data_IF_090974949442
#
_entry.id   IF_090974949442
#
_cell.length_a   1.000
_cell.length_b   1.000
_cell.length_c   1.000
_cell.angle_alpha   90.00
_cell.angle_beta   90.00
_cell.angle_gamma   90.00
#
_symmetry.space_group_name_H-M   'P 1'
#
loop_
_entity.id
_entity.type
_entity.pdbx_description
1 polymer ?
#
# COMPACT_ATOMS: atom_id res chain seq x y z
N UNK A 1 -31.02 -7.36 3.07
CA UNK A 1 -30.30 -7.26 4.39
C UNK A 1 -28.91 -8.55 3.90
N UNK A 2 -27.52 -8.06 3.27
CA UNK A 2 -26.79 -8.98 2.85
C UNK A 2 -26.81 -10.32 3.80
N UNK A 3 -27.48 -11.65 3.36
CA UNK A 3 -27.52 -13.05 4.56
C UNK A 3 -26.00 -13.17 3.93
N UNK A 4 -24.85 -13.44 5.07
CA UNK A 4 -23.82 -14.06 4.62
C UNK A 4 -23.71 -15.40 5.53
N UNK A 5 -24.29 -16.12 4.76
CA UNK A 5 -24.71 -17.50 4.90
C UNK A 5 -23.42 -18.50 5.23
N UNK A 6 -21.62 -18.04 5.34
CA UNK A 6 -20.87 -18.51 4.33
C UNK A 6 -19.74 -19.03 5.85
N UNK A 7 -19.99 -20.01 6.61
CA UNK A 7 -19.11 -20.45 7.37
C UNK A 7 -17.46 -20.26 6.71
N UNK A 8 -16.60 -19.21 7.25
CA UNK A 8 -15.38 -18.68 6.61
C UNK A 8 -14.37 -19.78 7.41
N UNK A 9 -14.88 -20.74 8.59
CA UNK A 9 -13.86 -21.96 8.57
C UNK A 9 -14.24 -22.91 7.43
N UNK A 10 -15.20 -23.56 7.45
CA UNK A 10 -15.75 -24.18 6.49
C UNK A 10 -15.08 -23.95 4.98
N UNK A 11 -15.42 -22.91 4.53
CA UNK A 11 -14.88 -22.33 3.56
C UNK A 11 -13.17 -22.80 3.65
N UNK A 12 -12.76 -21.96 4.35
CA UNK A 12 -10.96 -22.11 4.26
C UNK A 12 -10.70 -23.61 4.03
N UNK A 13 -11.00 -24.35 4.84
CA UNK A 13 -11.18 -25.42 5.39
C UNK A 13 -11.21 -26.48 3.61
N UNK A 14 -12.48 -26.47 2.90
CA UNK A 14 -12.28 -26.84 1.87
C UNK A 14 -11.80 -26.45 0.38
N UNK A 15 -11.57 -24.91 1.07
CA UNK A 15 -10.72 -24.29 -0.23
C UNK A 15 -9.27 -24.91 0.12
N UNK A 16 -8.52 -25.01 0.84
CA UNK A 16 -7.00 -25.79 1.04
C UNK A 16 -7.16 -27.35 0.76
N UNK A 17 -8.46 -28.41 1.11
CA UNK A 17 -8.94 -29.26 -0.10
C UNK A 17 -8.53 -29.63 -0.90
N UNK A 18 -8.85 -28.77 -1.53
CA UNK A 18 -8.91 -28.04 -2.94
C UNK A 18 -8.09 -27.95 -3.76
N UNK A 19 -7.27 -26.87 -2.75
CA UNK A 19 -5.84 -26.45 -3.57
C UNK A 19 -4.57 -27.97 -3.60
N UNK A 20 -5.01 -28.75 -2.51
CA UNK A 20 -3.97 -29.76 -2.59
C UNK A 20 -4.31 -31.04 -3.25
N UNK A 21 -5.59 -31.16 -3.93
CA UNK A 21 -5.87 -31.93 -4.91
C UNK A 21 -5.71 -31.35 -6.51
N UNK A 22 -5.20 -30.09 -7.03
CA UNK A 22 -4.73 -29.69 -7.91
C UNK A 22 -3.59 -30.31 -8.58
N UNK A 23 -3.82 -30.83 -9.70
CA UNK A 23 -2.01 -31.51 -10.24
C UNK A 23 -1.60 -30.44 -11.01
N UNK A 24 -0.56 -30.06 -10.37
CA UNK A 24 0.87 -29.31 -11.25
C UNK A 24 1.11 -29.68 -11.34
N UNK A 25 2.34 -29.21 -12.44
CA UNK A 25 3.20 -29.69 -13.70
C UNK A 25 4.47 -29.79 -12.86
N UNK A 26 5.24 -30.87 -13.32
CA UNK A 26 6.72 -30.94 -12.50
C UNK A 26 7.59 -29.62 -12.19
N UNK A 27 6.89 -28.61 -13.24
CA UNK A 27 8.04 -27.45 -12.85
C UNK A 27 7.62 -26.59 -11.74
N UNK A 28 6.36 -26.88 -11.65
CA UNK A 28 5.41 -26.04 -10.08
C UNK A 28 5.64 -26.69 -9.03
N UNK A 29 5.66 -28.37 -9.30
CA UNK A 29 5.85 -29.09 -7.84
C UNK A 29 7.90 -28.59 -7.27
N UNK A 30 8.59 -28.52 -8.76
CA UNK A 30 9.55 -28.24 -8.15
C UNK A 30 9.57 -26.73 -7.39
N UNK A 31 8.90 -26.06 -7.85
CA UNK A 31 8.70 -24.53 -6.95
C UNK A 31 8.47 -25.01 -5.50
N UNK A 32 7.28 -25.55 -5.57
CA UNK A 32 7.03 -25.97 -4.08
C UNK A 32 8.00 -26.64 -3.14
N UNK A 33 8.83 -27.60 -3.81
CA UNK A 33 9.93 -28.79 -2.89
C UNK A 33 11.17 -27.06 -2.81
N UNK A 34 11.08 -25.81 -3.19
CA UNK A 34 12.28 -25.46 -3.09
C UNK A 34 12.14 -24.33 -1.84
N UNK A 35 10.65 -23.71 -2.13
CA UNK A 35 9.80 -23.31 -0.79
C UNK A 35 10.34 -24.10 0.44
N UNK A 36 9.28 -25.36 0.56
CA UNK A 36 9.61 -26.39 1.47
C UNK A 36 11.32 -26.30 2.46
N UNK A 37 12.07 -26.32 1.54
CA UNK A 37 13.61 -26.29 1.72
C UNK A 37 13.57 -25.20 2.34
N UNK A 38 13.39 -24.04 1.78
CA UNK A 38 13.46 -22.14 2.32
C UNK A 38 12.46 -22.45 3.57
N UNK A 39 11.26 -22.94 4.06
CA UNK A 39 10.84 -22.66 4.90
C UNK A 39 11.47 -23.34 6.50
N UNK A 40 12.18 -24.61 5.70
CA UNK A 40 12.43 -25.11 6.85
C UNK A 40 13.87 -24.72 7.31
N UNK A 41 14.77 -23.83 6.42
CA UNK A 41 16.37 -23.56 6.67
C UNK A 41 15.59 -22.25 7.93
N UNK A 42 14.45 -21.46 7.48
CA UNK A 42 13.80 -20.42 8.58
C UNK A 42 13.35 -21.44 9.79
N UNK A 43 13.80 -22.51 10.49
CA UNK A 43 12.80 -23.07 11.43
C UNK A 43 11.68 -23.08 11.42
N UNK A 44 11.18 -23.43 9.97
CA UNK A 44 9.59 -23.29 9.90
C UNK A 44 8.42 -22.33 10.78
N UNK A 45 9.55 -21.20 10.34
CA UNK A 45 8.31 -20.13 11.72
C UNK A 45 8.80 -18.68 10.76
N UNK A 46 8.41 -17.72 10.29
CA UNK A 46 8.69 -16.82 9.86
C UNK A 46 6.86 -15.73 9.80
N UNK A 47 7.17 -14.18 9.84
CA UNK A 47 6.38 -13.34 9.49
C UNK A 47 6.49 -12.88 7.99
N UNK A 48 5.52 -12.55 7.50
CA UNK A 48 5.77 -11.94 6.44
C UNK A 48 4.48 -10.33 6.31
N UNK A 49 5.51 -9.25 5.59
CA UNK A 49 5.09 -8.43 4.86
C UNK A 49 4.95 -8.30 3.39
N UNK A 50 3.39 -8.36 3.28
CA UNK A 50 2.94 -7.98 2.19
C UNK A 50 3.02 -6.48 1.34
N UNK A 51 4.08 -5.84 0.60
CA UNK A 51 3.86 -4.70 0.20
C UNK A 51 3.35 -4.72 -1.53
N UNK A 52 2.14 -3.75 -1.66
CA UNK A 52 1.58 -3.71 -2.96
C UNK A 52 1.33 -2.26 -3.18
N UNK A 53 1.37 -2.59 -4.29
CA UNK A 53 1.27 -0.92 -5.04
C UNK A 53 2.01 -0.17 -5.34
N UNK A 54 2.91 -0.58 -6.16
CA UNK A 54 4.15 -0.20 -6.79
C UNK A 54 3.50 0.67 -7.86
N UNK A 55 2.68 0.47 -8.97
CA UNK A 55 1.74 0.47 -9.82
C UNK A 55 1.36 1.53 -9.56
N UNK A 56 0.38 1.22 -8.62
CA UNK A 56 -0.54 2.15 -8.17
C UNK A 56 0.40 3.94 -8.10
N UNK A 57 1.61 3.57 -7.15
CA UNK A 57 2.56 4.95 -6.60
C UNK A 57 3.20 5.40 -8.23
N UNK A 58 3.52 4.74 -8.79
CA UNK A 58 4.57 5.04 -10.42
C UNK A 58 3.65 4.82 -11.11
N UNK A 59 2.63 4.23 -11.49
CA UNK A 59 1.83 4.86 -12.61
C UNK A 59 0.86 5.59 -12.81
N UNK A 60 -0.31 5.68 -13.70
CA UNK A 60 -1.19 6.60 -13.80
C UNK A 60 -2.31 6.52 -12.76
N UNK A 61 -2.51 5.35 -12.36
CA UNK A 61 -3.42 5.16 -10.93
C UNK A 61 -3.02 6.41 -9.69
N UNK A 62 -2.15 6.87 -9.83
CA UNK A 62 -1.90 7.56 -8.41
C UNK A 62 -2.37 8.57 -8.77
N UNK A 63 -3.26 8.50 -9.40
CA UNK A 63 -3.96 10.45 -9.63
C UNK A 63 -5.26 9.89 -8.48
N UNK A 64 -5.71 8.46 -8.48
CA UNK A 64 -6.76 8.20 -7.82
C UNK A 64 -6.75 7.72 -6.24
N UNK A 65 -5.49 7.94 -5.71
CA UNK A 65 -5.10 7.59 -4.22
C UNK A 65 -5.70 8.00 -3.40
N UNK A 66 -6.21 9.63 -3.04
CA UNK A 66 -6.67 10.16 -2.43
C UNK A 66 -8.42 9.61 -2.81
N UNK A 67 -8.63 9.31 -3.26
CA UNK A 67 -10.42 8.27 -3.48
C UNK A 67 -10.58 7.47 -3.25
N UNK A 68 -10.30 5.88 -3.79
CA UNK A 68 -10.55 5.05 -4.35
C UNK A 68 -9.45 4.12 -3.57
N UNK A 69 -8.45 4.34 -4.33
CA UNK A 69 -7.00 3.67 -4.25
C UNK A 69 -5.96 4.13 -2.69
N UNK A 70 -6.83 4.62 -1.43
CA UNK A 70 -5.42 4.78 -0.27
C UNK A 70 -5.70 3.58 0.37
N UNK A 71 -6.50 3.20 0.20
CA UNK A 71 -6.77 1.27 1.37
C UNK A 71 -5.53 0.52 0.29
N UNK A 72 -5.22 0.39 -0.84
CA UNK A 72 -4.37 -0.30 -1.78
C UNK A 72 -2.75 -0.09 -1.32
N UNK A 73 -2.83 1.70 -0.95
CA UNK A 73 -1.50 2.08 -0.78
C UNK A 73 -0.85 1.62 0.49
N UNK A 74 1.03 1.49 0.36
CA UNK A 74 1.50 1.26 1.64
C UNK A 74 2.56 1.85 1.70
N UNK A 75 2.74 2.85 2.77
CA UNK A 75 3.26 3.98 2.80
C UNK A 75 4.73 3.12 3.44
N UNK A 76 5.59 3.19 2.95
CA UNK A 76 7.05 2.86 3.44
C UNK A 76 7.89 2.71 4.48
N UNK A 77 7.01 4.00 4.99
CA UNK A 77 7.23 4.48 6.71
C UNK A 77 6.76 3.45 7.41
N UNK A 78 5.62 3.55 7.40
CA UNK A 78 4.52 2.14 8.12
C UNK A 78 5.58 0.88 7.86
N UNK A 79 5.69 0.66 6.48
CA UNK A 79 6.32 -0.71 6.33
C UNK A 79 7.68 -0.78 6.72
N UNK A 80 8.50 0.04 7.22
CA UNK A 80 9.92 0.42 7.77
C UNK A 80 9.70 0.31 9.66
N UNK A 81 8.63 1.15 9.76
CA UNK A 81 8.47 1.08 11.23
C UNK A 81 7.93 -0.49 11.80
N UNK A 82 7.10 -1.17 10.72
CA UNK A 82 6.80 -2.58 11.57
C UNK A 82 7.84 -3.06 11.64
N UNK A 83 8.66 -3.34 10.20
CA UNK A 83 9.55 -4.16 10.30
C UNK A 83 10.90 -3.62 11.38
N UNK A 84 11.20 -2.61 11.71
CA UNK A 84 12.19 -2.30 12.76
C UNK A 84 11.53 -2.64 14.31
N UNK A 85 10.20 -2.72 14.36
CA UNK A 85 9.01 -3.36 15.80
C UNK A 85 9.62 -5.19 15.66
N UNK A 86 9.54 -5.74 14.53
CA UNK A 86 9.42 -7.26 14.71
C UNK A 86 10.83 -7.75 14.70
N UNK A 87 11.73 -6.66 13.97
CA UNK A 87 13.15 -7.40 14.31
C UNK A 87 13.73 -6.73 15.80
N UNK A 88 13.43 -5.98 16.73
CA UNK A 88 13.49 -5.87 17.80
C UNK A 88 13.05 -7.06 19.13
N UNK A 89 12.05 -7.50 18.57
CA UNK A 89 11.30 -8.84 18.87
C UNK A 89 11.87 -10.28 18.62
N UNK A 90 13.16 -10.14 17.57
CA UNK A 90 14.25 -11.10 17.12
C UNK A 90 13.20 -12.23 16.17
N UNK A 91 12.07 -11.58 15.67
CA UNK A 91 11.52 -12.64 14.60
C UNK A 91 12.11 -12.58 13.69
N UNK A 92 11.84 -13.65 12.61
CA UNK A 92 12.28 -13.57 10.91
C UNK A 92 11.12 -13.11 10.03
N UNK A 93 11.41 -12.18 9.29
CA UNK A 93 10.68 -11.24 8.56
C UNK A 93 11.08 -12.08 7.49
N UNK A 94 10.20 -12.03 6.24
CA UNK A 94 10.11 -12.14 4.84
C UNK A 94 9.18 -11.10 4.27
N UNK A 95 9.66 -9.74 3.44
CA UNK A 95 9.18 -8.93 2.86
C UNK A 95 9.04 -9.41 1.43
N UNK A 96 7.56 -9.33 1.23
CA UNK A 96 7.50 -9.30 -0.11
C UNK A 96 6.90 -8.03 -0.72
N UNK A 97 7.31 -7.75 -2.33
CA UNK A 97 6.49 -6.78 -2.71
C UNK A 97 6.94 -7.54 -4.53
N UNK A 98 6.07 -6.34 -5.51
CA UNK A 98 6.01 -6.01 -6.59
C UNK A 98 7.09 -5.57 -7.44
N UNK A 99 7.33 -4.45 -6.24
CA UNK A 99 7.99 -3.24 -6.27
C UNK A 99 9.62 -3.17 -6.02
N UNK A 100 10.47 -3.39 -6.78
CA UNK A 100 11.90 -3.68 -7.04
C UNK A 100 12.55 -2.87 -5.99
N UNK A 101 12.20 -1.62 -6.54
CA UNK A 101 12.52 0.13 -5.88
C UNK A 101 12.17 0.69 -5.05
N UNK A 102 10.97 0.02 -4.01
CA UNK A 102 10.09 0.43 -3.06
C UNK A 102 11.57 -1.17 -2.09
N UNK A 103 11.35 -2.15 -2.34
CA UNK A 103 12.73 -3.01 -1.55
C UNK A 103 13.69 -2.01 -1.70
N UNK A 104 14.58 -1.51 -2.19
CA UNK A 104 15.63 -1.05 -2.25
C UNK A 104 15.68 0.34 -1.48
N UNK A 105 14.78 0.69 -1.62
CA UNK A 105 14.39 2.02 -0.30
C UNK A 105 14.60 1.44 1.15
N UNK A 106 13.62 0.48 1.00
CA UNK A 106 13.43 -0.22 2.54
C UNK A 106 14.77 -0.85 3.13
N UNK A 107 15.58 -1.41 2.45
CA UNK A 107 16.92 -1.76 2.66
C UNK A 107 17.90 -0.41 3.09
N UNK A 108 18.10 0.52 1.40
CA UNK A 108 19.04 1.25 2.09
C UNK A 108 18.51 2.37 3.27
N UNK A 109 17.16 2.53 4.10
CA UNK A 109 17.05 2.83 5.52
C UNK A 109 17.28 2.31 6.48
N UNK A 110 17.08 1.26 6.09
CA UNK A 110 17.71 -0.06 7.61
C UNK A 110 19.08 0.24 7.44
N UNK A 111 19.79 0.25 6.62
CA UNK A 111 21.52 0.20 6.92
C UNK A 111 21.59 1.19 7.31
N UNK A 112 21.26 2.69 6.68
CA UNK A 112 21.68 3.91 7.11
C UNK A 112 21.23 4.12 8.50
N UNK A 113 20.29 3.49 8.80
CA UNK A 113 19.83 3.27 10.26
C UNK A 113 20.04 2.43 11.33
N UNK A 114 21.52 1.83 10.43
CA UNK A 114 22.28 1.09 11.43
C UNK A 114 21.58 -0.38 12.16
N UNK A 115 20.28 -0.85 11.52
CA UNK A 115 19.60 -1.97 12.38
C UNK A 115 20.18 -3.47 11.94
N UNK A 116 20.30 -4.52 12.82
CA UNK A 116 20.57 -5.60 12.74
C UNK A 116 19.62 -5.85 12.03
N UNK A 117 19.79 -7.15 10.65
CA UNK A 117 19.38 -7.23 9.78
C UNK A 117 19.33 -8.89 9.51
N UNK A 118 19.87 -9.59 10.62
CA UNK A 118 19.66 -10.94 10.66
C UNK A 118 18.63 -11.84 10.60
N UNK A 119 17.75 -10.81 10.96
CA UNK A 119 16.15 -11.72 10.76
C UNK A 119 15.72 -11.33 9.67
N UNK A 120 15.77 -10.74 8.94
CA UNK A 120 14.74 -10.24 7.84
C UNK A 120 15.69 -10.73 5.87
N UNK A 121 14.69 -10.59 5.40
CA UNK A 121 14.88 -11.59 3.86
C UNK A 121 14.23 -10.66 3.26
N UNK A 122 14.18 -10.82 2.00
CA UNK A 122 13.18 -9.91 1.05
C UNK A 122 13.10 -11.57 -0.20
N UNK A 123 12.09 -11.59 -0.26
CA UNK A 123 11.32 -12.06 -1.16
C UNK A 123 12.21 -12.94 -2.78
N UNK A 124 12.47 -11.30 -3.14
CA UNK A 124 13.07 -11.65 -4.30
C UNK A 124 14.91 -12.25 -3.99
N UNK A 125 15.17 -12.28 -2.93
CA UNK A 125 16.56 -12.51 -2.42
C UNK A 125 16.52 -14.04 -2.37
N UNK A 126 15.52 -14.74 -2.31
CA UNK A 126 15.40 -15.85 -1.97
C UNK A 126 14.90 -16.72 -3.04
N UNK A 127 14.19 -15.79 -4.12
CA UNK A 127 13.96 -16.44 -5.69
C UNK A 127 14.53 -16.79 -6.40
N UNK A 128 14.91 -18.34 -6.83
CA UNK A 128 15.51 -18.74 -8.22
C UNK A 128 15.55 -17.72 -9.15
N UNK A 129 17.22 -16.97 -9.72
CA UNK A 129 17.18 -16.42 -10.50
C UNK A 129 16.47 -16.44 -12.34
N UNK A 130 16.32 -17.96 -12.49
CA UNK A 130 16.12 -18.88 -13.72
C UNK A 130 14.22 -18.92 -13.64
N UNK A 131 13.38 -18.92 -12.75
CA UNK A 131 12.08 -18.55 -13.32
C UNK A 131 11.54 -18.15 -13.92
N UNK A 132 10.69 -17.88 -14.48
CA UNK A 132 9.70 -17.13 -15.40
C UNK A 132 8.64 -16.16 -14.31
N UNK A 133 8.03 -15.42 -15.07
CA UNK A 133 7.29 -14.56 -13.99
C UNK A 133 6.35 -14.76 -13.54
N UNK A 134 5.58 -15.80 -14.10
CA UNK A 134 4.45 -16.35 -13.77
C UNK A 134 4.89 -17.74 -12.91
N UNK A 135 6.02 -18.23 -12.73
CA UNK A 135 6.73 -19.12 -11.75
C UNK A 135 7.61 -18.30 -10.77
N UNK A 136 7.94 -17.11 -10.69
CA UNK A 136 8.26 -16.28 -9.35
C UNK A 136 6.68 -16.04 -8.58
N UNK A 137 5.78 -15.81 -9.39
CA UNK A 137 4.50 -14.87 -9.08
C UNK A 137 4.12 -16.56 -8.14
N UNK A 138 3.99 -18.23 -8.47
CA UNK A 138 3.57 -18.95 -8.18
C UNK A 138 4.53 -18.95 -7.02
N UNK A 139 6.14 -18.86 -6.74
CA UNK A 139 6.86 -19.21 -5.71
C UNK A 139 6.81 -18.10 -4.46
N UNK A 140 6.68 -16.73 -5.20
CA UNK A 140 6.41 -15.82 -3.76
C UNK A 140 4.54 -16.36 -3.00
N UNK A 141 4.06 -16.60 -4.14
CA UNK A 141 2.26 -17.23 -3.24
C UNK A 141 2.78 -18.32 -2.51
N UNK A 142 3.52 -19.58 -2.98
CA UNK A 142 3.96 -20.82 -2.33
C UNK A 142 4.56 -20.31 -1.03
N UNK A 143 5.30 -19.34 -0.98
CA UNK A 143 6.30 -18.89 0.21
C UNK A 143 5.25 -17.97 1.41
N UNK A 144 4.88 -17.04 0.94
CA UNK A 144 3.91 -16.28 1.29
C UNK A 144 2.97 -17.20 1.96
N UNK A 145 2.47 -18.15 2.07
CA UNK A 145 1.48 -18.98 2.53
C UNK A 145 2.43 -19.87 3.33
N UNK A 146 3.25 -19.60 3.91
CA UNK A 146 4.22 -20.81 4.97
C UNK A 146 3.94 -19.69 6.06
N UNK A 147 3.80 -18.53 6.19
CA UNK A 147 4.06 -17.59 6.97
C UNK A 147 2.95 -17.79 8.05
N UNK A 148 3.59 -17.79 9.19
CA UNK A 148 2.68 -17.68 11.01
C UNK A 148 1.85 -16.79 10.66
N UNK A 149 2.01 -15.47 10.22
CA UNK A 149 1.30 -14.03 10.24
C UNK A 149 1.51 -13.62 8.92
N UNK A 150 0.61 -12.80 8.52
CA UNK A 150 0.54 -11.98 7.17
C UNK A 150 0.32 -10.46 7.88
N UNK A 151 1.08 -9.36 7.69
CA UNK A 151 0.71 -8.02 7.09
C UNK A 151 0.79 -7.50 6.01
N UNK A 152 -0.61 -6.90 5.69
CA UNK A 152 0.00 -6.24 3.89
C UNK A 152 -1.28 -5.13 3.54
N UNK A 153 -1.44 -4.90 2.02
CA UNK A 153 -2.71 -3.98 2.08
C UNK A 153 -4.06 -4.87 2.07
N UNK A 154 -5.11 -3.68 2.80
CA UNK A 154 -5.96 -4.13 2.80
C UNK A 154 -6.54 -5.12 2.47
N UNK A 155 -7.14 -5.16 0.77
CA UNK A 155 -7.51 -5.83 0.15
C UNK A 155 -7.09 -6.83 -1.00
N UNK A 156 -5.56 -7.10 -0.54
CA UNK A 156 -4.94 -7.89 -1.52
C UNK A 156 -5.33 -9.38 -1.49
N UNK A 157 -6.14 -9.23 -2.42
CA UNK A 157 -6.16 -10.86 -2.79
C UNK A 157 -5.24 -11.93 -3.08
N UNK A 158 -4.47 -11.25 -3.13
CA UNK A 158 -2.77 -12.22 -3.37
C UNK A 158 -2.87 -12.93 -1.66
N UNK A 159 -2.59 -11.89 -1.25
CA UNK A 159 -2.64 -12.15 0.28
C UNK A 159 -3.11 -13.13 1.49
N UNK A 160 -4.48 -12.44 0.84
CA UNK A 160 -6.16 -13.22 1.54
C UNK A 160 -5.96 -14.85 0.89
N UNK A 161 -5.70 -14.93 0.10
CA UNK A 161 -5.96 -16.20 -0.38
C UNK A 161 -4.63 -16.78 0.05
N UNK A 162 -3.14 -16.29 0.17
CA UNK A 162 -1.99 -17.26 0.43
C UNK A 162 -2.38 -17.76 2.05
N UNK A 163 -3.08 -16.60 3.17
CA UNK A 163 -3.14 -16.78 4.48
C UNK A 163 -4.56 -18.09 4.49
N UNK A 164 -5.58 -18.27 3.50
CA UNK A 164 -6.59 -18.99 3.59
C UNK A 164 -5.44 -20.50 3.22
N UNK A 165 -5.20 -20.90 1.96
CA UNK A 165 -4.43 -21.72 1.87
C UNK A 165 -3.39 -22.20 2.89
N UNK A 166 -2.72 -21.54 3.88
CA UNK A 166 -1.61 -21.35 4.12
C UNK A 166 -1.97 -21.92 5.89
N UNK A 167 -1.06 -22.43 6.68
CA UNK A 167 -1.14 -22.15 8.18
C UNK A 167 -1.20 -20.86 9.04
N UNK A 168 -1.50 -20.06 8.32
CA UNK A 168 -1.50 -18.60 8.91
C UNK A 168 -2.15 -18.15 9.62
N UNK A 169 -2.02 -17.62 11.00
CA UNK A 169 -2.77 -18.00 12.53
C UNK A 169 -3.59 -16.42 12.22
N UNK A 170 -3.07 -15.57 11.62
CA UNK A 170 -3.42 -14.69 10.99
C UNK A 170 -2.65 -13.76 10.38
N UNK A 171 -4.14 -12.74 9.68
CA UNK A 171 -3.64 -11.96 8.80
C UNK A 171 -4.02 -10.45 9.07
N UNK A 172 -3.26 -9.70 8.76
CA UNK A 172 -3.77 -8.00 9.34
C UNK A 172 -3.16 -6.84 8.25
N UNK A 173 -4.12 -6.30 7.96
CA UNK A 173 -4.03 -5.34 7.28
C UNK A 173 -3.04 -3.92 8.14
N UNK A 174 -2.44 -3.23 7.45
CA UNK A 174 -1.21 -2.68 8.38
C UNK A 174 -1.96 -1.10 8.31
N UNK A 175 -3.27 -0.87 8.02
CA UNK A 175 -3.84 -0.12 8.22
C UNK A 175 -4.67 -0.10 9.96
N UNK A 176 -4.26 -1.64 9.82
CA UNK A 176 -5.00 -2.15 11.51
C UNK A 176 -3.94 -1.93 12.45
N UNK A 177 -3.24 -2.28 11.94
CA UNK A 177 -1.50 -2.64 12.68
C UNK A 177 -1.00 -1.26 13.40
N UNK A 178 -1.70 -0.08 13.61
CA UNK A 178 -1.58 1.18 13.91
C UNK A 178 -2.77 1.80 14.21
N UNK A 179 -3.11 2.60 14.96
CA UNK A 179 -3.84 3.32 15.01
C UNK A 179 -3.77 4.77 14.13
N UNK A 180 -5.17 5.58 13.37
CA UNK A 180 -5.00 6.70 12.57
C UNK A 180 -3.93 7.76 13.06
N UNK A 181 -3.86 7.81 14.56
CA UNK A 181 -2.91 8.79 15.06
C UNK A 181 -1.10 8.30 15.02
N UNK A 182 -1.41 6.87 15.23
CA UNK A 182 0.16 6.68 15.36
C UNK A 182 0.51 6.82 13.90
N UNK A 183 -0.38 5.80 12.72
CA UNK A 183 -0.08 6.01 11.45
C UNK A 183 0.19 7.38 11.41
N UNK A 184 -0.85 8.70 11.60
CA UNK A 184 -0.27 10.23 10.96
C UNK A 184 1.23 10.73 11.75
N UNK A 185 1.46 9.99 12.93
CA UNK A 185 2.67 10.26 13.53
C UNK A 185 4.19 9.82 12.47
N UNK A 186 3.85 8.79 12.85
CA UNK A 186 5.02 8.01 12.10
C UNK A 186 5.22 8.21 10.81
N UNK A 187 4.01 8.73 9.72
CA UNK A 187 4.14 9.39 8.64
C UNK A 187 5.10 10.97 8.75
N UNK A 188 4.04 11.74 9.38
CA UNK A 188 5.14 13.07 9.48
C UNK A 188 6.27 13.36 10.03
N UNK A 189 6.56 12.35 10.71
CA UNK A 189 8.09 12.01 11.57
C UNK A 189 8.77 11.85 10.59
N UNK A 190 8.35 10.85 9.80
CA UNK A 190 9.22 10.10 8.65
C UNK A 190 9.37 10.49 7.69
N UNK A 191 8.67 11.35 6.96
CA UNK A 191 8.41 11.91 5.64
C UNK A 191 9.65 12.78 5.22
N UNK A 192 10.55 13.17 5.92
CA UNK A 192 12.18 13.64 5.66
C UNK A 192 12.85 12.31 5.32
N UNK A 193 12.84 11.94 7.24
CA UNK A 193 14.12 11.01 7.28
C UNK A 193 14.19 9.83 6.37
N UNK A 194 13.29 9.24 6.02
CA UNK A 194 12.93 8.00 5.52
C UNK A 194 12.76 8.38 3.63
N UNK A 195 13.80 7.80 3.45
CA UNK A 195 14.56 8.09 2.04
C UNK A 195 14.02 8.00 1.01
N UNK A 196 12.96 7.83 0.32
CA UNK A 196 12.23 7.55 -0.45
C UNK A 196 12.58 8.39 -2.11
N UNK A 197 11.54 7.68 -3.12
CA UNK A 197 11.73 8.48 -4.65
C UNK A 197 10.64 9.95 -4.42
N UNK A 198 10.72 10.24 -5.67
CA UNK A 198 9.53 11.91 -5.10
C UNK A 198 8.04 11.02 -5.59
N UNK A 199 7.86 9.98 -6.04
CA UNK A 199 6.85 9.38 -6.53
C UNK A 199 5.71 9.03 -4.78
N UNK A 200 6.88 8.01 -3.94
CA UNK A 200 6.31 7.68 -2.56
C UNK A 200 6.52 8.73 -2.10
N UNK A 201 7.00 9.74 -2.04
CA UNK A 201 7.24 11.15 -1.02
C UNK A 201 5.70 11.43 -1.36
N UNK A 202 4.91 11.75 -2.53
CA UNK A 202 3.53 12.97 -3.15
C UNK A 202 3.26 11.55 -2.24
N UNK A 203 3.14 10.35 -2.34
CA UNK A 203 1.96 9.21 -2.18
C UNK A 203 1.72 9.72 -0.67
N UNK A 204 2.81 9.04 0.16
CA UNK A 204 2.85 9.25 1.85
C UNK A 204 2.04 10.99 1.97
N UNK A 205 2.38 12.09 1.02
CA UNK A 205 2.02 13.39 1.53
C UNK A 205 -0.12 12.99 1.24
N UNK A 206 -0.37 12.42 0.15
CA UNK A 206 -1.84 11.69 -0.14
C UNK A 206 -2.28 10.68 0.89
N UNK A 207 -1.43 9.87 1.61
CA UNK A 207 -1.87 9.07 2.73
C UNK A 207 -2.08 9.60 3.60
N UNK A 208 -1.03 10.70 4.33
CA UNK A 208 -1.67 12.01 5.48
C UNK A 208 -2.70 12.47 5.28
N UNK A 209 -2.93 12.93 4.33
CA UNK A 209 -4.37 13.92 3.56
C UNK A 209 -5.24 13.27 4.42
N UNK A 210 -5.35 12.16 3.87
CA UNK A 210 -6.58 11.43 4.00
C UNK A 210 -6.80 10.79 5.62
N UNK A 211 -5.34 10.17 6.29
CA UNK A 211 -5.76 9.21 7.16
C UNK A 211 -6.10 11.58 8.41
N UNK A 212 -5.20 12.30 8.25
CA UNK A 212 -5.33 13.70 8.89
C UNK A 212 -6.83 14.24 8.73
N UNK A 213 -7.75 13.56 7.70
CA UNK A 213 -9.35 13.82 7.87
C UNK A 213 -10.06 13.59 8.60
N UNK A 214 -9.32 11.55 8.79
CA UNK A 214 -9.97 10.72 9.60
C UNK A 214 -9.78 11.06 11.29
N UNK A 215 -8.85 11.34 11.73
CA UNK A 215 -8.71 12.78 12.97
C UNK A 215 -8.63 13.66 13.12
N UNK A 216 -9.45 14.60 12.20
CA UNK A 216 -9.95 15.96 12.17
C UNK A 216 -8.86 17.28 12.30
N UNK A 217 -7.95 16.72 11.65
CA UNK A 217 -6.72 17.34 11.36
C UNK A 217 -7.31 18.96 10.88
N UNK A 218 -6.76 19.83 11.41
CA UNK A 218 -6.82 21.77 11.00
C UNK A 218 -6.62 21.43 9.17
N UNK A 219 -8.01 22.06 8.55
CA UNK A 219 -7.80 22.46 7.19
C UNK A 219 -6.35 23.09 6.80
N UNK A 220 -5.70 24.07 7.33
CA UNK A 220 -4.70 24.48 6.93
C UNK A 220 -3.38 24.04 7.02
N UNK A 221 -3.29 22.76 8.11
CA UNK A 221 -2.55 22.31 8.12
C UNK A 221 -2.66 20.74 6.91
N UNK A 222 -4.14 20.49 6.46
CA UNK A 222 -4.12 19.25 5.47
C UNK A 222 -3.67 20.41 4.40
N UNK A 223 -4.34 22.16 4.19
CA UNK A 223 -4.00 22.09 2.85
C UNK A 223 -1.73 22.17 2.59
N UNK A 224 -1.67 22.36 3.71
CA UNK A 224 0.09 22.54 3.44
C UNK A 224 0.87 21.22 3.32
N UNK A 225 -0.34 20.63 3.50
CA UNK A 225 0.73 18.22 3.39
C UNK A 225 0.16 18.53 2.10
N UNK A 226 -1.31 18.96 1.19
CA UNK A 226 -1.42 18.85 0.05
C UNK A 226 -0.35 19.53 -0.87
N UNK A 227 -0.14 20.79 -0.63
CA UNK A 227 0.64 21.93 -1.33
C UNK A 227 2.22 20.75 -0.99
N UNK A 228 2.95 20.17 -0.42
CA UNK A 228 4.13 19.32 -0.19
C UNK A 228 3.84 18.49 -1.15
N UNK A 229 2.85 17.73 -0.99
CA UNK A 229 2.44 16.25 -1.76
C UNK A 229 2.68 17.06 -3.40
N UNK A 230 2.12 18.16 -4.01
CA UNK A 230 1.90 18.75 -5.17
C UNK A 230 3.36 19.12 -5.43
N UNK A 231 4.25 19.63 -4.41
CA UNK A 231 5.47 19.96 -5.35
C UNK A 231 6.43 18.80 -5.38
N UNK A 232 5.98 17.58 -4.76
CA UNK A 232 6.35 15.93 -5.53
C UNK A 232 6.55 15.73 -6.18
N UNK A 233 5.14 15.55 -6.85
CA UNK A 233 4.28 15.12 -8.53
C UNK A 233 3.59 16.33 -8.59
N UNK A 234 4.11 17.37 -9.54
CA UNK A 234 3.36 18.45 -9.80
C UNK A 234 2.61 18.18 -11.55
N UNK A 235 2.22 17.14 -11.75
CA UNK A 235 1.97 16.69 -12.77
C UNK A 235 0.45 15.74 -12.03
N UNK A 236 0.30 15.34 -10.91
CA UNK A 236 -1.02 14.79 -10.19
C UNK A 236 -1.50 15.91 -9.87
N UNK A 237 -3.36 16.28 -10.59
CA UNK A 237 -3.63 17.28 -10.38
C UNK A 237 -5.09 16.97 -8.94
N UNK A 238 -5.10 15.91 -8.56
CA UNK A 238 -5.54 15.71 -7.32
C UNK A 238 -5.61 16.57 -6.27
N UNK A 239 -3.79 16.71 -5.79
CA UNK A 239 -4.00 17.46 -4.51
C UNK A 239 -4.45 19.03 -5.33
N UNK A 240 -4.78 19.42 -6.26
CA UNK A 240 -5.43 20.26 -6.22
C UNK A 240 -6.63 20.74 -6.51
N UNK A 241 -6.99 19.62 -6.67
CA UNK A 241 -8.80 19.47 -6.62
C UNK A 241 -8.96 19.18 -5.00
N UNK A 242 -8.12 18.89 -4.32
CA UNK A 242 -8.49 18.36 -3.15
C UNK A 242 -8.05 20.14 -1.83
N UNK A 243 -7.11 20.73 -2.62
CA UNK A 243 -6.57 22.21 -1.69
C UNK A 243 -7.86 22.74 -2.19
N UNK A 244 -8.35 22.91 -3.63
CA UNK A 244 -9.86 23.90 -3.82
C UNK A 244 -10.66 23.45 -2.86
N UNK A 245 -10.98 22.04 -2.89
CA UNK A 245 -12.43 21.67 -2.03
C UNK A 245 -11.83 21.99 -0.51
N UNK A 246 -10.92 22.21 0.25
CA UNK A 246 -10.73 22.69 1.38
C UNK A 246 -10.83 24.32 1.56
N UNK A 247 -10.41 24.95 0.14
CA UNK A 247 -10.33 26.66 0.49
C UNK A 247 -11.89 26.63 0.23
N UNK A 248 -12.72 25.91 -0.48
CA UNK A 248 -13.87 26.56 -0.73
C UNK A 248 -14.81 26.65 1.07
N UNK A 249 -14.24 25.70 1.96
CA UNK A 249 -14.53 26.01 3.49
C UNK A 249 -14.05 26.91 4.06
N UNK A 250 -12.49 27.27 3.82
CA UNK A 250 -12.12 28.24 4.27
C UNK A 250 -11.88 29.79 3.72
N UNK A 251 -11.84 30.21 2.53
CA UNK A 251 -11.47 31.03 2.18
C UNK A 251 -11.86 31.13 0.46
N UNK A 252 -13.13 31.35 0.16
CA UNK A 252 -14.16 31.21 -1.08
C UNK A 252 -13.02 31.86 -2.22
N UNK A 253 -12.43 33.21 -2.17
CA UNK A 253 -11.43 33.99 -2.74
C UNK A 253 -10.66 33.42 -2.71
N UNK A 254 -9.40 32.25 -2.36
CA UNK A 254 -8.66 31.58 -2.54
C UNK A 254 -8.79 30.51 -3.66
N UNK A 255 -9.72 30.14 -3.35
CA UNK A 255 -10.42 28.90 -3.95
C UNK A 255 -10.45 29.74 -5.79
N UNK A 256 -11.27 30.56 -5.56
CA UNK A 256 -11.58 30.92 -6.77
C UNK A 256 -9.85 31.30 -7.34
N UNK A 257 -9.35 32.33 -6.76
CA UNK A 257 -7.70 32.46 -7.56
C UNK A 257 -7.08 30.82 -8.01
N UNK A 258 -7.07 29.66 -7.25
CA UNK A 258 -6.48 28.95 -7.42
C UNK A 258 -7.00 27.64 -8.81
N UNK A 259 -7.91 27.74 -8.67
CA UNK A 259 -9.50 27.68 -10.03
C UNK A 259 -8.67 28.39 -11.20
N UNK A 260 -8.60 29.66 -11.08
CA UNK A 260 -8.38 30.58 -12.37
C UNK A 260 -6.57 29.99 -12.35
N UNK A 261 -5.90 29.68 -12.00
CA UNK A 261 -4.66 29.48 -12.32
C UNK A 261 -4.53 28.42 -12.60
N UNK A 262 -5.27 27.45 -12.75
CA UNK A 262 -5.22 25.76 -13.13
C UNK A 262 -5.91 26.04 -14.71
N UNK A 263 -6.90 26.93 -14.87
CA UNK A 263 -7.69 26.82 -16.04
C UNK A 263 -6.98 27.47 -16.55
N UNK A 264 -6.03 28.54 -16.21
CA UNK A 264 -4.84 28.78 -17.50
C UNK A 264 -4.05 27.91 -18.09
N UNK A 265 -3.24 27.14 -16.70
CA UNK A 265 -2.00 26.40 -17.04
C UNK A 265 -2.98 25.15 -17.26
N UNK A 266 -4.00 24.03 -16.80
CA UNK A 266 -3.88 22.43 -16.77
C UNK A 266 -5.41 22.33 -17.18
N UNK A 267 -6.08 23.28 -17.93
CA UNK A 267 -7.53 23.28 -17.53
C UNK A 267 -8.49 22.05 -18.03
N UNK A 268 -7.45 21.15 -19.43
CA UNK A 268 -8.55 19.94 -20.07
C UNK A 268 -8.12 19.06 -18.98
N UNK A 269 -6.93 18.42 -18.54
CA UNK A 269 -6.45 17.34 -17.59
C UNK A 269 -7.14 17.67 -15.84
N UNK A 270 -6.91 19.45 -15.42
CA UNK A 270 -7.86 19.16 -14.16
C UNK A 270 -9.53 18.60 -14.81
N UNK A 271 -10.17 18.83 -15.38
CA UNK A 271 -11.66 19.03 -15.71
C UNK A 271 -11.73 17.13 -16.22
N UNK A 272 -10.48 16.66 -16.82
CA UNK A 272 -10.96 15.17 -17.30
C UNK A 272 -10.59 14.48 -15.63
N UNK A 273 -9.78 15.04 -14.60
CA UNK A 273 -9.76 13.89 -13.70
C UNK A 273 -10.96 14.77 -12.78
N UNK A 274 -11.16 15.94 -12.72
CA UNK A 274 -12.53 15.97 -11.85
C UNK A 274 -13.35 14.99 -12.11
N UNK A 275 -13.68 14.91 -13.45
CA UNK A 275 -15.28 14.13 -14.27
C UNK A 275 -14.70 12.42 -14.51
N UNK A 276 -13.41 12.18 -14.05
CA UNK A 276 -12.96 10.91 -14.18
C UNK A 276 -13.61 9.46 -13.30
N UNK A 277 -14.07 8.63 -14.74
CA UNK A 277 -14.56 7.68 -13.65
C UNK A 277 -13.61 6.69 -13.65
N UNK A 278 -13.01 6.14 -12.49
CA UNK A 278 -11.98 4.78 -12.33
C UNK A 278 -13.29 3.70 -11.88
N UNK A 279 -13.40 3.07 -10.45
CA UNK A 279 -14.56 2.71 -10.01
C UNK A 279 -15.39 3.23 -10.01
N UNK A 280 -15.83 4.63 -9.43
CA UNK A 280 -16.54 4.82 -9.25
C UNK A 280 -16.32 6.53 -9.94
N UNK A 281 -17.35 7.37 -9.23
CA UNK A 281 -16.93 8.97 -9.94
C UNK A 281 -16.26 9.49 -8.76
N UNK A 282 -14.92 9.62 -9.31
CA UNK A 282 -13.78 9.33 -7.81
C UNK A 282 -13.81 11.01 -6.97
N UNK A 283 -14.07 12.02 -7.64
CA UNK A 283 -14.24 13.32 -7.42
C UNK A 283 -15.53 13.90 -7.47
N UNK A 284 -16.74 12.81 -7.38
CA UNK A 284 -17.91 13.48 -7.05
C UNK A 284 -18.33 14.29 -6.21
N UNK A 285 -17.80 14.40 -4.99
CA UNK A 285 -18.29 15.17 -4.16
C UNK A 285 -17.39 16.47 -4.04
N UNK A 286 -16.31 16.28 -3.90
CA UNK A 286 -15.58 18.25 -4.56
C UNK A 286 -16.45 18.63 -6.10
N UNK A 287 -17.03 17.80 -7.18
CA UNK A 287 -17.30 18.72 -7.92
C UNK A 287 -18.88 19.26 -7.43
N UNK A 288 -19.55 18.45 -6.63
CA UNK A 288 -20.87 18.95 -5.63
C UNK A 288 -20.40 19.97 -4.72
N UNK A 289 -19.73 19.86 -4.54
CA UNK A 289 -19.04 21.11 -3.60
C UNK A 289 -19.20 22.14 -4.31
N UNK A 290 -18.25 21.98 -5.48
CA UNK A 290 -17.77 23.33 -6.56
C UNK A 290 -18.98 23.85 -7.11
N UNK A 291 -19.93 23.09 -7.09
CA UNK A 291 -21.56 23.57 -7.75
C UNK A 291 -22.54 24.56 -6.35
N UNK A 292 -22.05 24.27 -5.22
CA UNK A 292 -22.67 25.09 -4.45
C UNK A 292 -22.18 26.66 -3.69
N UNK A 293 -20.80 26.66 -4.45
CA UNK A 293 -20.07 28.04 -4.74
C UNK A 293 -20.14 28.75 -6.00
N UNK A 294 -20.53 28.06 -6.64
CA UNK A 294 -20.77 28.49 -8.29
C UNK A 294 -22.31 29.48 -8.19
#
# INVERSE_FOLDING_TARGET
ELIFDIDIQEYQYKLRQIWNKLQFSYKYLNIKNIVENIYHKLNNHFVAIHIRGGDIVNGEHRLFIMSSLWTYLYPLELVTQLIKMLLGQKIKIIVFSDDDEAVEMIKKNLIYNQYNLENLYFSKDLTPKYLSIEENIFFNFQLLSKSRYIYGSQWSTFRILAGFLGECKKQEAILDTFTYDEQYQILSDNLRSVKTNRSYKAASCMYLYVIGRNIDKDKECLIKILRKGFRYDPKNLSFKIKIIDLLFELDVVKAECEIKNIFFEKKYGFIELLFSKFYKMEFEMEWRNYLKFA
#
